data_IF_805804726889
#
_entry.id   IF_805804726889
#
_cell.length_a   1.000
_cell.length_b   1.000
_cell.length_c   1.000
_cell.angle_alpha   90.00
_cell.angle_beta   90.00
_cell.angle_gamma   90.00
#
_symmetry.space_group_name_H-M   'P 1'
#
loop_
_entity.id
_entity.type
_entity.pdbx_description
1 polymer ?
#
# COMPACT_ATOMS: atom_id res chain seq x y z
N UNK A 1 9.81 18.86 -7.14
CA UNK A 1 9.40 19.13 -5.92
C UNK A 1 10.68 19.29 -4.93
N UNK A 2 10.67 19.61 -3.73
CA UNK A 2 11.40 19.51 -3.37
C UNK A 2 12.18 18.43 -1.98
N UNK A 3 12.87 18.37 -0.89
CA UNK A 3 13.12 17.18 -0.62
C UNK A 3 12.12 16.81 0.71
N UNK A 4 11.74 18.30 1.24
CA UNK A 4 10.68 18.13 2.21
C UNK A 4 9.23 17.73 2.27
N UNK A 5 8.95 18.72 0.50
CA UNK A 5 7.89 17.98 -0.07
C UNK A 5 7.90 16.68 -0.32
N UNK A 6 8.55 16.10 -0.62
CA UNK A 6 8.89 14.74 -0.84
C UNK A 6 8.77 13.64 0.35
N UNK A 7 9.07 14.25 1.17
CA UNK A 7 8.89 13.51 2.93
C UNK A 7 7.75 13.80 3.41
N UNK A 8 6.82 14.85 3.30
CA UNK A 8 5.39 15.23 3.55
C UNK A 8 4.66 14.30 2.47
N UNK A 9 4.72 14.31 1.69
CA UNK A 9 4.01 13.32 0.71
C UNK A 9 3.90 11.57 1.44
N UNK A 10 4.96 11.35 1.46
CA UNK A 10 5.57 10.08 1.56
C UNK A 10 4.57 9.58 3.02
N UNK A 11 4.81 10.73 4.19
CA UNK A 11 4.32 11.23 4.98
C UNK A 11 2.60 10.69 5.08
N UNK A 12 2.31 11.75 4.54
CA UNK A 12 0.72 11.71 4.29
C UNK A 12 0.03 10.06 3.71
N UNK A 13 1.09 9.87 2.71
CA UNK A 13 0.44 8.28 1.72
C UNK A 13 0.62 7.89 2.74
N UNK A 14 1.85 7.16 3.76
CA UNK A 14 2.25 6.42 4.65
C UNK A 14 0.57 6.37 5.83
N UNK A 15 0.51 7.64 6.31
CA UNK A 15 -1.16 7.73 7.50
C UNK A 15 -1.86 7.39 6.54
N UNK A 16 -2.60 7.25 5.13
CA UNK A 16 -3.37 6.99 4.53
C UNK A 16 -3.48 5.63 4.74
N UNK A 17 -2.23 4.57 4.31
CA UNK A 17 -2.34 3.52 4.42
C UNK A 17 -2.39 2.81 5.30
N UNK A 18 -1.77 3.38 6.91
CA UNK A 18 -2.46 2.70 7.87
C UNK A 18 -3.58 2.94 8.18
N UNK A 19 -4.47 3.55 8.32
CA UNK A 19 -6.20 4.35 8.33
C UNK A 19 -6.86 2.88 7.59
N UNK A 20 -6.24 2.88 5.92
CA UNK A 20 -6.97 1.74 5.39
C UNK A 20 -6.14 0.22 5.65
N UNK A 21 -5.41 -0.14 6.35
CA UNK A 21 -4.86 -1.32 6.87
C UNK A 21 -5.83 -1.36 8.07
N UNK A 22 -6.44 -0.49 9.00
CA UNK A 22 -7.21 -0.58 10.14
C UNK A 22 -7.97 -1.05 9.83
N UNK A 23 -8.88 -0.02 8.53
CA UNK A 23 -10.36 -0.66 8.17
C UNK A 23 -10.51 -1.81 7.70
N UNK A 24 -9.26 -2.21 6.86
CA UNK A 24 -9.60 -3.40 6.22
C UNK A 24 -9.02 -4.79 7.20
N UNK A 25 -8.48 -4.54 8.00
CA UNK A 25 -8.23 -5.36 9.55
C UNK A 25 -9.59 -5.63 10.13
N UNK A 26 -10.23 -5.07 9.90
CA UNK A 26 -12.04 -5.07 10.60
C UNK A 26 -12.70 -6.58 9.55
N UNK A 27 -12.16 -7.13 8.71
CA UNK A 27 -12.68 -8.05 8.17
C UNK A 27 -12.88 -9.38 8.84
N UNK A 28 -12.53 -9.46 9.87
CA UNK A 28 -12.83 -10.91 11.12
C UNK A 28 -14.04 -10.34 11.77
N UNK A 29 -14.59 -9.56 12.20
CA UNK A 29 -15.60 -8.41 13.26
C UNK A 29 -16.78 -8.72 12.56
N UNK A 30 -17.12 -9.33 12.18
CA UNK A 30 -19.02 -9.40 11.50
C UNK A 30 -19.60 -8.13 11.68
N UNK A 31 -19.23 -7.49 13.00
CA UNK A 31 -20.24 -6.99 13.28
C UNK A 31 -20.23 -5.41 12.82
N UNK A 32 -18.93 -5.28 12.56
CA UNK A 32 -18.10 -3.84 12.17
C UNK A 32 -17.07 -3.86 10.71
N UNK A 33 -17.37 -4.78 9.82
CA UNK A 33 -16.66 -5.39 8.78
C UNK A 33 -17.10 -5.08 7.23
N UNK A 34 -18.22 -3.94 7.68
CA UNK A 34 -18.47 -3.14 6.22
C UNK A 34 -17.42 -2.57 5.42
N UNK A 35 -16.67 -2.05 6.52
CA UNK A 35 -15.28 -1.48 5.39
C UNK A 35 -14.14 -2.51 4.96
N UNK A 36 -14.10 -3.32 5.22
CA UNK A 36 -13.06 -4.24 4.74
C UNK A 36 -14.01 -5.20 3.64
N UNK A 37 -15.47 -5.39 3.87
CA UNK A 37 -16.02 -6.17 2.66
C UNK A 37 -16.51 -4.98 1.39
N UNK A 38 -16.27 -3.73 2.00
CA UNK A 38 -16.69 -2.51 0.42
C UNK A 38 -14.76 -2.49 -0.19
N UNK A 39 -13.99 -2.64 0.87
CA UNK A 39 -12.79 -2.72 -0.11
C UNK A 39 -12.00 -3.92 -0.84
N UNK A 40 -12.67 -5.40 -0.51
CA UNK A 40 -12.68 -5.95 -0.96
C UNK A 40 -13.38 -6.11 -2.47
N UNK A 41 -14.41 -5.77 -2.24
CA UNK A 41 -15.89 -5.61 -3.27
C UNK A 41 -15.17 -4.66 -4.52
N UNK A 42 -14.80 -3.80 -3.89
CA UNK A 42 -14.17 -2.59 -5.00
C UNK A 42 -12.58 -3.09 -5.39
N UNK A 43 -11.95 -4.20 -5.09
CA UNK A 43 -10.86 -4.56 -5.12
C UNK A 43 -11.24 -5.80 -6.57
N UNK A 44 -12.34 -6.84 -5.99
CA UNK A 44 -12.67 -7.73 -7.08
C UNK A 44 -13.92 -7.04 -7.71
N UNK A 45 -13.47 -5.51 -8.19
CA UNK A 45 -14.73 -4.87 -9.10
C UNK A 45 -15.38 -5.96 -10.27
N UNK A 46 -17.06 -5.94 -10.93
CA UNK A 46 -17.29 -4.68 -9.83
C UNK A 46 -17.89 -4.73 -8.46
N UNK A 47 -18.77 -4.01 -7.80
CA UNK A 47 -19.13 -3.74 -6.12
C UNK A 47 -20.65 -4.14 -6.34
N UNK A 48 -20.66 -5.62 -6.14
CA UNK A 48 -21.95 -6.02 -6.33
C UNK A 48 -21.55 -7.38 -4.88
N UNK A 49 -21.28 -7.50 -4.12
CA UNK A 49 -20.94 -8.27 -3.34
C UNK A 49 -20.81 -8.23 -1.99
N UNK A 50 -20.82 -6.73 -1.58
CA UNK A 50 -21.03 -6.19 -0.45
C UNK A 50 -22.13 -6.61 0.93
N UNK A 51 -22.93 -7.10 0.62
CA UNK A 51 -24.68 -7.56 1.28
C UNK A 51 -23.90 -9.15 1.50
N UNK A 52 -22.80 -9.68 1.13
CA UNK A 52 -21.92 -10.87 1.22
C UNK A 52 -21.16 -11.43 2.22
N UNK A 53 -21.30 -12.20 3.22
CA UNK A 53 -20.60 -12.87 4.41
C UNK A 53 -18.86 -13.48 3.84
N UNK A 54 -18.10 -12.64 4.23
CA UNK A 54 -16.60 -13.37 3.93
C UNK A 54 -16.34 -14.52 4.59
N UNK A 55 -16.00 -15.43 3.65
CA UNK A 55 -15.30 -16.40 3.78
C UNK A 55 -14.35 -17.02 5.37
N UNK A 56 -14.14 -17.82 5.99
CA UNK A 56 -13.12 -17.39 6.74
C UNK A 56 -11.59 -17.38 6.12
N UNK A 57 -11.70 -17.74 5.27
CA UNK A 57 -10.04 -17.53 4.66
C UNK A 57 -9.91 -16.50 4.17
N UNK A 58 -10.92 -15.23 3.54
CA UNK A 58 -10.73 -14.25 3.18
C UNK A 58 -10.61 -13.17 4.35
N UNK A 59 -11.06 -13.33 5.74
CA UNK A 59 -11.48 -13.00 6.85
C UNK A 59 -10.16 -12.74 7.55
N UNK A 60 -9.25 -14.22 7.17
CA UNK A 60 -7.75 -14.44 7.90
C UNK A 60 -7.27 -14.08 7.58
N UNK A 61 -6.64 -14.34 5.70
CA UNK A 61 -5.99 -13.41 4.73
C UNK A 61 -6.17 -11.96 4.72
N UNK A 62 -7.18 -11.18 5.53
CA UNK A 62 -7.22 -9.86 5.40
C UNK A 62 -6.48 -9.51 6.45
N UNK A 63 -6.65 -10.00 7.94
CA UNK A 63 -6.33 -9.63 8.82
C UNK A 63 -4.54 -9.53 8.83
N UNK A 64 -3.98 -10.64 8.29
CA UNK A 64 -2.98 -10.57 8.05
C UNK A 64 -1.83 -9.53 6.66
N UNK A 65 -2.95 -9.52 5.99
CA UNK A 65 -2.58 -8.48 4.45
C UNK A 65 -2.12 -6.87 5.30
N UNK A 66 -3.74 -7.06 5.92
CA UNK A 66 -4.07 -5.53 6.90
C UNK A 66 -2.71 -5.48 7.80
N UNK A 67 -2.44 -6.29 8.58
CA UNK A 67 -1.27 -6.29 9.53
C UNK A 67 0.51 -5.83 8.63
N UNK A 68 0.19 -6.64 7.75
CA UNK A 68 1.51 -6.23 7.17
C UNK A 68 1.54 -5.01 6.14
N UNK A 69 0.52 -5.08 5.60
CA UNK A 69 0.17 -3.33 4.90
C UNK A 69 0.44 -2.31 5.93
N UNK A 70 0.12 -2.31 7.41
CA UNK A 70 -0.31 -1.41 8.39
C UNK A 70 1.98 -1.31 8.65
N UNK A 71 2.39 -2.64 8.97
CA UNK A 71 3.87 -2.25 9.24
C UNK A 71 4.57 -1.91 7.98
N UNK A 72 4.39 -1.98 6.60
CA UNK A 72 5.04 -1.72 5.59
C UNK A 72 4.93 0.07 5.78
N UNK A 73 3.91 0.52 5.87
CA UNK A 73 3.21 1.96 5.94
C UNK A 73 3.79 2.89 7.39
N UNK A 74 4.00 2.23 8.43
CA UNK A 74 4.52 2.44 9.29
C UNK A 74 6.38 2.47 8.84
N UNK A 75 7.25 1.65 8.44
CA UNK A 75 7.93 2.07 7.55
C UNK A 75 8.67 2.97 6.88
N UNK A 76 7.72 3.28 5.96
CA UNK A 76 7.21 4.23 4.82
C UNK A 76 7.37 5.43 5.63
N UNK A 77 6.74 5.94 6.62
CA UNK A 77 6.44 7.04 7.78
C UNK A 77 7.82 7.21 8.28
N UNK A 78 8.65 6.36 9.17
CA UNK A 78 9.37 6.22 10.09
C UNK A 78 10.85 6.26 9.75
N UNK A 79 11.02 5.59 8.70
CA UNK A 79 12.00 5.26 7.63
C UNK A 79 12.37 6.09 6.64
N UNK A 80 11.22 5.46 6.28
CA UNK A 80 11.72 6.38 4.23
C UNK A 80 11.08 7.65 4.16
N UNK A 81 10.33 8.45 4.99
CA UNK A 81 10.42 9.85 4.87
C UNK A 81 11.26 10.60 5.25
N UNK A 82 11.72 10.27 6.50
CA UNK A 82 13.53 10.56 6.87
C UNK A 82 14.11 10.50 6.01
N UNK A 83 14.62 9.45 5.57
CA UNK A 83 15.40 9.32 4.60
C UNK A 83 15.75 9.54 3.36
N UNK A 84 13.83 9.90 2.81
CA UNK A 84 14.00 11.22 1.61
C UNK A 84 14.03 12.86 1.90
N UNK A 85 14.28 13.18 3.03
CA UNK A 85 14.64 14.32 3.84
C UNK A 85 16.36 14.58 3.95
N UNK A 86 16.83 13.88 4.07
CA UNK A 86 18.28 13.32 4.36
C UNK A 86 19.22 12.92 2.37
N UNK A 87 18.45 12.88 1.91
CA UNK A 87 18.57 12.52 0.30
C UNK A 87 19.43 10.98 1.01
N UNK A 88 19.26 9.89 1.07
CA UNK A 88 19.77 8.80 1.65
C UNK A 88 19.24 7.79 0.52
N UNK A 89 20.29 7.66 -0.16
CA UNK A 89 19.82 6.97 -1.70
C UNK A 89 19.71 5.15 -1.25
N UNK A 90 20.44 4.81 -0.66
CA UNK A 90 20.52 3.54 -0.20
C UNK A 90 18.65 2.99 0.30
N UNK A 91 18.42 3.42 1.21
CA UNK A 91 17.59 3.06 1.73
C UNK A 91 16.42 3.65 0.45
N UNK A 92 16.23 4.61 0.18
CA UNK A 92 15.52 5.00 -1.09
C UNK A 92 15.06 3.82 -2.27
N UNK A 93 16.30 3.76 -2.44
CA UNK A 93 16.62 2.67 -3.53
C UNK A 93 16.35 1.04 -3.03
N UNK A 94 16.22 0.71 -2.06
CA UNK A 94 15.42 -0.26 -1.52
C UNK A 94 13.84 -0.26 -1.23
N UNK A 95 13.71 0.72 -0.88
CA UNK A 95 12.20 0.89 -0.46
C UNK A 95 11.36 0.83 -1.61
N UNK A 96 11.83 1.57 -3.27
CA UNK A 96 11.64 1.67 -4.74
C UNK A 96 11.80 -0.35 -4.92
N UNK A 97 12.93 -0.61 -5.08
CA UNK A 97 13.00 -2.36 -5.36
C UNK A 97 11.96 -3.09 -4.62
N UNK A 98 11.59 -2.85 -3.16
CA UNK A 98 10.63 -3.34 -2.35
C UNK A 98 9.43 -3.39 -3.01
N UNK A 99 8.73 -1.80 -3.39
CA UNK A 99 7.54 -1.59 -3.91
C UNK A 99 7.04 -2.59 -4.89
N UNK A 100 8.33 -2.42 -6.34
CA UNK A 100 8.37 -3.27 -7.57
C UNK A 100 8.19 -4.48 -7.08
N UNK A 101 8.93 -5.02 -6.62
CA UNK A 101 9.10 -6.61 -6.10
C UNK A 101 7.23 -7.02 -5.62
N UNK A 102 6.89 -6.43 -4.52
CA UNK A 102 5.10 -6.51 -4.17
C UNK A 102 4.66 -6.35 -5.25
N UNK A 103 4.47 -5.22 -6.04
CA UNK A 103 3.64 -5.25 -7.18
C UNK A 103 3.75 -6.25 -8.26
N UNK A 104 4.28 -6.79 -8.56
CA UNK A 104 4.87 -7.79 -9.31
C UNK A 104 4.38 -9.07 -8.41
N UNK A 105 4.70 -9.70 -8.00
CA UNK A 105 3.90 -10.66 -6.99
C UNK A 105 2.70 -10.39 -6.62
N UNK A 106 1.95 -9.50 -6.11
CA UNK A 106 0.57 -8.97 -5.86
C UNK A 106 -0.16 -9.40 -7.34
N UNK A 107 0.23 -8.38 -8.01
CA UNK A 107 -0.33 -8.40 -9.52
C UNK A 107 -0.50 -9.43 -10.71
N UNK A 108 0.69 -10.47 -10.35
CA UNK A 108 0.52 -11.81 -11.33
C UNK A 108 -0.39 -12.63 -10.17
N UNK A 109 -0.44 -12.66 -8.84
CA UNK A 109 -0.91 -13.19 -8.24
C UNK A 109 -2.69 -13.23 -8.64
N UNK A 110 -2.87 -11.49 -8.36
CA UNK A 110 -4.69 -11.13 -8.41
C UNK A 110 -4.41 -11.70 -10.37
N UNK A 111 -3.85 -11.37 -11.20
CA UNK A 111 -4.37 -12.05 -12.53
C UNK A 111 -4.89 -13.70 -12.34
N UNK A 112 -3.83 -13.99 -11.75
CA UNK A 112 -4.23 -15.85 -11.95
C UNK A 112 -5.17 -16.22 -11.24
N UNK A 113 -6.02 -15.52 -9.84
CA UNK A 113 -6.76 -15.83 -8.99
C UNK A 113 -8.33 -14.90 -9.92
N UNK A 114 -8.20 -14.42 -11.44
CA UNK A 114 -9.45 -13.84 -11.53
C UNK A 114 -9.72 -11.96 -11.49
N UNK A 115 -8.73 -11.85 -10.62
CA UNK A 115 -9.53 -10.40 -10.06
C UNK A 115 -8.21 -9.16 -10.95
N UNK A 116 -9.06 -9.02 -12.16
CA UNK A 116 -7.56 -8.31 -13.04
C UNK A 116 -7.65 -6.52 -12.59
N UNK A 117 -8.86 -6.66 -11.79
CA UNK A 117 -9.09 -4.97 -11.29
C UNK A 117 -8.41 -4.42 -10.39
N UNK A 118 -7.83 -5.76 -9.21
CA UNK A 118 -6.47 -5.35 -8.30
C UNK A 118 -5.67 -5.05 -8.93
N UNK A 119 -5.02 -5.75 -10.32
CA UNK A 119 -3.59 -5.22 -11.00
C UNK A 119 -3.73 -3.65 -11.19
N UNK A 120 -4.74 -3.14 -11.74
CA UNK A 120 -4.81 -1.79 -12.31
C UNK A 120 -4.90 -1.10 -10.84
N UNK A 121 -5.70 -1.34 -9.33
CA UNK A 121 -5.48 -0.66 -8.33
C UNK A 121 -3.82 -0.59 -7.97
N UNK A 122 -2.90 -1.84 -7.84
CA UNK A 122 -2.31 -2.34 -7.40
C UNK A 122 -0.81 -1.12 -8.40
N UNK A 123 -1.33 -0.39 -9.56
CA UNK A 123 -0.51 0.37 -10.53
C UNK A 123 -0.64 1.45 -10.25
N UNK A 124 -1.91 1.88 -9.32
CA UNK A 124 -2.01 3.29 -9.13
C UNK A 124 -1.46 3.57 -7.62
N UNK A 125 -1.55 2.81 -6.45
CA UNK A 125 -1.02 2.57 -5.40
C UNK A 125 0.45 2.30 -5.75
N UNK A 126 1.16 1.44 -6.76
CA UNK A 126 2.72 1.70 -7.20
C UNK A 126 2.89 3.33 -7.45
N UNK A 127 2.14 3.59 -7.80
CA UNK A 127 2.63 5.04 -9.00
C UNK A 127 2.58 6.33 -7.39
N UNK A 128 1.11 6.17 -6.81
CA UNK A 128 1.63 7.25 -5.86
C UNK A 128 2.45 6.79 -4.45
N UNK A 129 3.10 5.55 -4.47
CA UNK A 129 4.42 5.14 -3.17
C UNK A 129 5.69 6.04 -4.33
N UNK A 130 5.92 5.17 -5.69
CA UNK A 130 6.73 5.96 -6.05
C UNK A 130 6.88 7.34 -6.49
N UNK A 131 6.23 8.02 -6.89
CA UNK A 131 6.29 9.02 -7.23
C UNK A 131 6.97 10.36 -5.77
N UNK A 132 7.07 9.89 -5.21
CA UNK A 132 7.63 11.22 -4.09
C UNK A 132 9.59 10.50 -3.82
N UNK A 133 10.09 9.52 -4.38
CA UNK A 133 11.09 9.10 -4.43
C UNK A 133 11.51 8.88 -5.61
N UNK A 134 10.87 9.07 -6.68
CA UNK A 134 11.86 8.95 -8.13
C UNK A 134 12.36 10.65 -8.51
N UNK A 135 13.37 10.02 -9.44
CA UNK A 135 13.66 11.66 -10.14
C UNK A 135 14.20 12.57 -8.68
N UNK A 136 14.92 11.86 -7.34
CA UNK A 136 15.81 13.29 -6.58
C UNK A 136 17.19 13.05 -7.18
N UNK A 137 17.70 14.26 -7.31
CA UNK A 137 19.07 14.77 -7.69
C UNK A 137 20.40 14.11 -6.93
N UNK A 138 21.49 13.76 -7.12
CA UNK A 138 22.20 13.38 -6.38
C UNK A 138 22.81 14.95 -5.09
N UNK A 139 23.31 15.04 -3.84
CA UNK A 139 23.64 16.06 -3.22
C UNK A 139 25.36 16.27 -4.03
N UNK A 140 25.32 17.15 -4.22
CA UNK A 140 26.60 17.74 -5.17
C UNK A 140 27.74 17.93 -4.00
N UNK A 141 28.55 17.16 -4.07
CA UNK A 141 30.00 17.32 -2.87
C UNK A 141 30.58 18.40 -3.65
N UNK A 142 30.30 19.62 -2.87
CA UNK A 142 31.30 20.81 -2.89
C UNK A 142 32.59 20.64 -1.89
#
# INVERSE_FOLDING_TARGET
MSLDNRAKAVKIISIILILYSILWGLAPFTSINISARFILDVSDWPLDKLTQPLSREVMWLSAISAGLLGAISIFFYGIIAPAVKRNDKPIIKTAIVAMLFWYFIDSIGSIASGVLSNAIFNTIYLILMLAPLIGIKPKTSY
#
